data_IF_328302219555
#
_entry.id   IF_328302219555
#
_cell.length_a   1.000
_cell.length_b   1.000
_cell.length_c   1.000
_cell.angle_alpha   90.00
_cell.angle_beta   90.00
_cell.angle_gamma   90.00
#
_symmetry.space_group_name_H-M   'P 1'
#
loop_
_entity.id
_entity.type
_entity.pdbx_description
1 polymer ?
#
# COMPACT_ATOMS: atom_id res chain seq x y z
N UNK A 1 -14.80 1.07 -15.16
CA UNK A 1 -14.94 0.68 -13.55
C UNK A 1 -13.57 0.36 -13.65
N UNK A 2 -12.97 0.68 -12.00
CA UNK A 2 -12.38 0.86 -11.13
C UNK A 2 -12.46 0.21 -10.05
N UNK A 3 -11.67 -0.97 -9.66
CA UNK A 3 -11.87 -1.63 -8.37
C UNK A 3 -10.87 -1.39 -7.52
N UNK A 4 -10.94 -0.48 -6.06
CA UNK A 4 -9.95 -0.53 -5.03
C UNK A 4 -10.05 -1.65 -3.78
N UNK A 5 -9.13 -2.12 -4.09
CA UNK A 5 -8.73 -3.42 -2.55
C UNK A 5 -7.87 -2.37 -1.69
N UNK A 6 -8.41 -2.19 -0.48
CA UNK A 6 -8.01 -1.42 0.87
C UNK A 6 -7.66 -2.64 2.21
N UNK A 7 -6.36 -2.06 2.74
CA UNK A 7 -6.28 -3.17 3.97
C UNK A 7 -7.33 -2.54 5.44
N UNK A 8 -7.32 -1.59 5.16
CA UNK A 8 -8.26 -0.78 6.80
C UNK A 8 -9.44 -0.36 6.64
N UNK A 9 -10.49 -0.20 7.40
CA UNK A 9 -11.32 0.17 6.93
C UNK A 9 -12.08 1.96 7.91
N UNK A 10 -10.96 2.50 8.07
CA UNK A 10 -10.76 3.34 8.47
C UNK A 10 -9.78 4.56 8.03
N UNK A 11 -8.57 4.97 7.53
CA UNK A 11 -7.86 5.79 6.93
C UNK A 11 -7.69 5.45 5.88
N UNK A 12 -7.62 4.22 5.02
CA UNK A 12 -7.77 4.44 3.71
C UNK A 12 -8.60 4.81 2.84
N UNK A 13 -10.10 4.39 3.38
CA UNK A 13 -11.16 4.93 2.38
C UNK A 13 -10.86 6.77 2.45
N UNK A 14 -10.70 6.78 3.56
CA UNK A 14 -10.97 8.58 3.90
C UNK A 14 -9.53 9.17 2.44
N UNK A 15 -8.42 8.54 2.33
CA UNK A 15 -7.50 8.68 1.50
C UNK A 15 -7.95 8.50 0.18
N UNK A 16 -8.74 7.55 -0.10
CA UNK A 16 -9.23 7.33 -0.86
C UNK A 16 -9.97 8.05 -1.89
N UNK A 17 -11.23 8.53 -1.15
CA UNK A 17 -12.02 9.74 -0.85
C UNK A 17 -11.46 11.05 -1.42
N UNK A 18 -10.25 11.37 -0.54
CA UNK A 18 -9.05 12.16 -0.60
C UNK A 18 -8.80 12.43 -2.58
N UNK A 19 -7.96 11.70 -2.76
CA UNK A 19 -7.96 11.56 -3.94
C UNK A 19 -8.90 11.53 -5.48
N UNK A 20 -10.00 10.72 -4.75
CA UNK A 20 -10.85 10.95 -5.73
C UNK A 20 -11.76 11.88 -5.99
N UNK A 21 -11.72 13.18 -5.08
CA UNK A 21 -12.29 14.45 -4.81
C UNK A 21 -11.21 15.29 -5.74
N UNK A 22 -9.60 14.76 -5.63
CA UNK A 22 -9.04 15.97 -6.25
C UNK A 22 -8.66 15.67 -7.83
N UNK A 23 -9.10 13.72 -7.92
CA UNK A 23 -8.15 13.78 -9.09
C UNK A 23 -8.94 12.64 -9.99
N UNK A 24 -9.72 12.28 -9.80
CA UNK A 24 -11.04 10.94 -10.00
C UNK A 24 -12.24 11.26 -10.05
N UNK A 25 -12.79 12.79 -10.20
CA UNK A 25 -14.50 12.89 -9.72
C UNK A 25 -14.91 12.14 -10.66
N UNK A 26 -15.14 11.84 -12.28
CA UNK A 26 -16.05 11.54 -12.99
C UNK A 26 -15.84 9.87 -13.30
N UNK A 27 -14.81 9.10 -12.76
CA UNK A 27 -14.65 8.01 -12.79
C UNK A 27 -15.78 7.18 -12.10
N UNK A 28 -16.00 5.86 -12.84
CA UNK A 28 -16.68 4.86 -12.47
C UNK A 28 -16.08 3.97 -11.37
N UNK A 29 -16.33 4.00 -10.21
CA UNK A 29 -15.27 3.14 -8.84
C UNK A 29 -15.83 2.82 -7.80
N UNK A 30 -15.62 1.50 -7.37
CA UNK A 30 -15.62 0.72 -6.42
C UNK A 30 -14.61 0.85 -5.03
N UNK A 31 -14.58 1.08 -3.69
CA UNK A 31 -13.74 0.51 -2.66
C UNK A 31 -14.39 -0.74 -2.44
N UNK A 32 -13.71 -1.44 -2.20
CA UNK A 32 -13.99 -2.86 -1.00
C UNK A 32 -12.75 -2.87 0.01
N UNK A 33 -13.37 -3.45 1.39
CA UNK A 33 -12.11 -3.18 2.66
C UNK A 33 -12.05 -4.95 2.65
N UNK A 34 -10.70 -5.12 2.45
CA UNK A 34 -10.48 -6.42 2.80
C UNK A 34 -10.76 -6.70 4.34
N UNK A 35 -10.18 -6.00 5.14
CA UNK A 35 -9.88 -6.55 6.85
C UNK A 35 -9.00 -7.23 7.32
N UNK A 36 -8.37 -7.07 6.41
CA UNK A 36 -7.34 -8.11 7.38
C UNK A 36 -5.71 -7.49 6.43
N UNK A 37 -4.48 -8.38 7.25
CA UNK A 37 -3.46 -8.05 6.70
C UNK A 37 -2.98 -8.68 5.45
N UNK A 38 -1.88 -8.49 4.49
CA UNK A 38 -1.77 -8.55 2.90
C UNK A 38 -0.93 -10.50 3.14
N UNK A 39 -0.19 -11.03 4.58
CA UNK A 39 -1.01 -12.46 4.48
C UNK A 39 -2.21 -12.82 4.50
N UNK A 40 -3.14 -12.43 4.83
CA UNK A 40 -4.35 -12.62 5.24
C UNK A 40 -4.58 -13.02 3.87
N UNK A 41 -4.78 -12.20 2.92
CA UNK A 41 -4.62 -12.05 1.40
C UNK A 41 -4.15 -13.47 0.77
N UNK A 42 -2.40 -13.54 1.04
CA UNK A 42 -2.10 -14.59 0.35
C UNK A 42 -2.47 -16.32 0.87
N UNK A 43 -2.79 -15.95 2.54
CA UNK A 43 -3.66 -16.99 2.48
C UNK A 43 -5.09 -17.96 1.88
N UNK A 44 -5.54 -16.65 1.60
CA UNK A 44 -7.09 -16.68 1.23
C UNK A 44 -6.94 -17.61 -0.42
N UNK A 45 -5.60 -16.33 -0.94
CA UNK A 45 -5.27 -16.90 -2.21
C UNK A 45 -4.66 -18.57 -2.65
N UNK A 46 -3.87 -18.77 -1.86
CA UNK A 46 -3.22 -19.98 -1.59
C UNK A 46 -4.94 -21.40 -1.16
N UNK A 47 -5.58 -20.90 -1.03
CA UNK A 47 -6.96 -21.60 -0.64
C UNK A 47 -8.02 -22.18 -1.75
N UNK A 48 -7.88 -21.13 -2.64
CA UNK A 48 -9.07 -21.56 -3.90
C UNK A 48 -8.05 -21.72 -5.07
N UNK A 49 -6.53 -21.11 -4.96
CA UNK A 49 -5.49 -21.56 -6.28
C UNK A 49 -4.40 -22.95 -5.48
N UNK A 50 -4.96 -23.95 -5.07
CA UNK A 50 -3.90 -25.22 -4.44
C UNK A 50 -2.73 -25.53 -5.14
N UNK A 51 -2.65 -25.29 -6.52
CA UNK A 51 -1.47 -25.29 -7.24
C UNK A 51 -1.53 -23.56 -8.24
N UNK A 52 -0.37 -22.72 -7.75
CA UNK A 52 -0.46 -21.54 -8.41
C UNK A 52 -0.03 -21.97 -9.79
N UNK A 53 0.59 -23.27 -10.17
CA UNK A 53 0.89 -23.66 -11.54
C UNK A 53 -0.38 -23.73 -12.62
N UNK A 54 -1.46 -23.30 -12.88
CA UNK A 54 -2.59 -24.04 -13.71
C UNK A 54 -3.03 -22.33 -13.46
N UNK A 55 -2.60 -21.43 -13.99
CA UNK A 55 -3.23 -19.85 -14.42
C UNK A 55 -4.72 -19.89 -15.01
N UNK A 56 -5.24 -21.58 -15.44
CA UNK A 56 -6.52 -21.48 -16.16
C UNK A 56 -8.08 -21.54 -15.15
N UNK A 57 -7.50 -21.67 -13.56
CA UNK A 57 -8.31 -21.32 -13.02
C UNK A 57 -8.31 -20.71 -11.62
N UNK A 58 -7.46 -19.33 -11.58
CA UNK A 58 -7.12 -18.43 -10.52
C UNK A 58 -8.39 -17.82 -10.21
N UNK A 59 -8.44 -17.95 -9.40
CA UNK A 59 -9.77 -17.56 -8.16
C UNK A 59 -9.83 -15.60 -8.21
N UNK A 60 -10.23 -15.14 -9.19
CA UNK A 60 -10.50 -13.64 -9.24
C UNK A 60 -10.56 -13.14 -8.11
N UNK A 61 -10.11 -12.36 -7.81
CA UNK A 61 -9.65 -11.33 -6.52
C UNK A 61 -11.16 -11.27 -6.24
N UNK A 62 -12.07 -10.70 -6.91
CA UNK A 62 -13.89 -10.13 -6.95
C UNK A 62 -14.57 -11.23 -6.15
N UNK A 63 -13.90 -12.55 -6.66
CA UNK A 63 -14.78 -13.48 -5.28
C UNK A 63 -14.59 -13.73 -4.32
N UNK A 64 -12.66 -13.77 -3.96
CA UNK A 64 -12.62 -13.82 -2.84
C UNK A 64 -12.92 -12.86 -2.09
N UNK A 65 -13.27 -11.64 -2.54
CA UNK A 65 -13.59 -10.08 -1.72
C UNK A 65 -15.29 -10.06 -1.48
N UNK A 66 -15.87 -10.99 -2.29
CA UNK A 66 -17.39 -11.27 -2.14
C UNK A 66 -17.75 -12.26 -0.97
N UNK A 67 -16.75 -13.65 -0.83
CA UNK A 67 -16.82 -14.16 -0.06
C UNK A 67 -16.26 -13.99 1.59
N UNK A 68 -15.23 -12.45 1.67
CA UNK A 68 -14.90 -12.52 2.83
C UNK A 68 -15.96 -11.13 3.83
N UNK A 69 -16.69 -10.54 2.94
CA UNK A 69 -17.52 -10.07 3.73
C UNK A 69 -19.01 -9.37 3.16
N UNK A 70 -20.54 -9.92 4.08
CA UNK A 70 -20.85 -9.37 3.44
C UNK A 70 -21.30 -7.96 2.53
N UNK A 71 -20.73 -6.81 3.55
CA UNK A 71 -20.62 -5.59 3.07
C UNK A 71 -19.89 -5.66 1.50
N UNK A 72 -18.86 -6.09 1.47
CA UNK A 72 -18.43 -6.44 -0.07
C UNK A 72 -19.15 -7.16 -0.67
N UNK A 73 -19.85 -8.43 -0.45
CA UNK A 73 -20.62 -8.68 -1.75
C UNK A 73 -21.77 -7.81 -2.02
N UNK A 74 -22.45 -6.69 -1.01
CA UNK A 74 -23.45 -6.31 -0.92
C UNK A 74 -23.08 -4.75 -1.84
N UNK A 75 -21.51 -3.99 -2.11
CA UNK A 75 -21.03 -3.03 -2.55
C UNK A 75 -20.77 -3.96 -4.04
N UNK A 76 -20.22 -5.25 -4.11
CA UNK A 76 -20.52 -5.92 -5.80
C UNK A 76 -21.21 -6.29 -6.39
N UNK A 77 -22.54 -5.91 -5.82
CA UNK A 77 -23.64 -7.02 -6.67
C UNK A 77 -23.80 -7.10 -7.27
N UNK A 78 -23.81 -5.65 -8.60
CA UNK A 78 -23.98 -5.56 -9.32
C UNK A 78 -22.57 -5.94 -10.48
N UNK A 79 -21.97 -6.29 -10.01
CA UNK A 79 -21.01 -7.12 -10.67
C UNK A 79 -21.10 -8.83 -10.83
N UNK A 80 -21.12 -8.77 -12.41
CA UNK A 80 -21.69 -10.54 -12.52
C UNK A 80 -20.80 -11.08 -12.80
N UNK A 81 -19.37 -10.54 -13.84
CA UNK A 81 -18.30 -10.83 -14.45
C UNK A 81 -16.94 -9.80 -13.90
N UNK A 82 -15.78 -10.82 -14.21
CA UNK A 82 -14.62 -9.94 -13.78
C UNK A 82 -13.75 -9.27 -14.65
N UNK A 83 -15.11 -9.39 -16.01
CA UNK A 83 -14.94 -8.40 -17.55
C UNK A 83 -15.63 -6.98 -17.33
N UNK A 84 -16.45 -6.92 -16.24
CA UNK A 84 -17.13 -5.72 -15.72
C UNK A 84 -16.39 -4.86 -15.30
N UNK A 85 -15.05 -5.25 -15.11
CA UNK A 85 -14.05 -4.48 -14.28
C UNK A 85 -12.84 -4.10 -15.17
N UNK A 86 -12.44 -2.96 -15.08
CA UNK A 86 -11.49 -2.57 -16.03
C UNK A 86 -9.69 -2.61 -15.25
N UNK A 87 -9.96 -2.12 -14.22
CA UNK A 87 -9.04 -1.74 -13.79
C UNK A 87 -8.77 -2.36 -11.69
N UNK A 88 -7.89 -3.42 -11.43
CA UNK A 88 -8.30 -3.64 -9.88
C UNK A 88 -7.00 -3.41 -9.67
N UNK A 89 -6.66 -2.33 -8.13
CA UNK A 89 -5.48 -2.27 -7.40
C UNK A 89 -5.82 -2.37 -6.04
N UNK A 90 -4.90 -2.78 -5.37
CA UNK A 90 -4.90 -3.41 -4.25
C UNK A 90 -3.84 -2.46 -3.43
N UNK A 91 -4.31 -2.06 -2.08
CA UNK A 91 -3.30 -1.11 -1.26
C UNK A 91 -3.11 -1.46 0.29
N UNK A 92 -2.10 -2.36 0.59
CA UNK A 92 -1.84 -3.10 1.41
C UNK A 92 -0.47 -2.61 2.37
N UNK A 93 -0.42 -2.91 3.82
CA UNK A 93 0.71 -3.10 4.56
C UNK A 93 1.33 -3.47 4.26
N UNK A 94 3.30 -3.42 4.15
CA UNK A 94 4.19 -4.79 4.52
C UNK A 94 3.68 -5.18 5.59
N UNK A 95 3.07 -4.45 7.23
CA UNK A 95 2.63 -5.41 8.27
C UNK A 95 4.10 -6.18 9.12
N UNK A 96 4.74 -5.76 8.90
CA UNK A 96 5.82 -6.21 10.11
C UNK A 96 5.33 -6.86 11.53
N UNK A 97 3.68 -6.89 11.92
CA UNK A 97 3.42 -7.12 13.23
C UNK A 97 2.97 -8.34 13.16
N UNK A 98 2.43 -9.18 11.99
CA UNK A 98 2.16 -10.25 11.26
C UNK A 98 3.54 -11.62 11.96
N UNK A 99 4.91 -11.03 11.92
CA UNK A 99 6.33 -11.95 12.08
C UNK A 99 6.41 -12.57 13.37
N UNK A 100 5.71 -10.79 14.45
CA UNK A 100 5.82 -11.03 15.56
C UNK A 100 4.26 -12.19 16.29
N UNK A 101 2.97 -11.99 15.90
CA UNK A 101 2.28 -12.79 15.86
C UNK A 101 2.90 -14.02 15.44
N UNK A 102 3.19 -14.45 14.90
CA UNK A 102 3.76 -15.68 14.55
C UNK A 102 4.98 -16.20 15.41
N UNK A 103 5.58 -15.16 15.91
CA UNK A 103 6.60 -15.79 16.53
C UNK A 103 6.22 -16.16 18.14
N UNK A 104 5.42 -15.63 18.65
CA UNK A 104 4.57 -15.52 19.41
C UNK A 104 3.94 -16.97 20.03
N UNK A 105 3.30 -17.12 18.68
CA UNK A 105 2.86 -18.64 18.46
C UNK A 105 3.64 -20.01 18.28
N UNK A 106 4.38 -19.42 17.44
CA UNK A 106 5.70 -20.49 17.43
C UNK A 106 7.37 -20.28 17.86
N UNK A 107 7.38 -20.43 19.03
CA UNK A 107 8.50 -19.45 19.82
C UNK A 107 10.04 -20.25 19.37
N UNK A 108 9.53 -21.32 18.62
CA UNK A 108 10.95 -22.08 17.68
C UNK A 108 11.10 -21.74 16.52
N UNK A 109 10.12 -21.01 16.22
CA UNK A 109 10.69 -19.98 14.85
C UNK A 109 11.23 -18.87 15.31
N UNK A 110 12.54 -18.43 14.37
CA UNK A 110 13.25 -17.50 14.93
C UNK A 110 12.73 -16.40 13.68
N UNK A 111 12.64 -15.36 14.17
CA UNK A 111 12.10 -13.93 13.93
C UNK A 111 12.67 -13.72 12.09
N UNK A 112 14.02 -14.09 11.60
CA UNK A 112 14.63 -13.86 10.73
C UNK A 112 13.73 -14.73 9.58
N UNK A 113 13.65 -16.04 10.49
CA UNK A 113 13.40 -17.13 9.26
C UNK A 113 11.43 -16.92 9.17
N UNK A 114 10.69 -16.36 9.93
CA UNK A 114 9.48 -15.67 9.79
C UNK A 114 9.49 -14.74 8.80
N UNK A 115 10.21 -13.52 8.90
CA UNK A 115 10.39 -12.35 7.89
C UNK A 115 10.85 -13.20 6.30
N UNK A 116 11.70 -14.20 6.51
CA UNK A 116 12.08 -14.32 5.15
C UNK A 116 10.67 -15.47 4.31
N UNK A 117 10.04 -15.90 5.17
CA UNK A 117 8.98 -16.21 4.71
C UNK A 117 7.70 -15.20 4.21
N UNK A 118 7.61 -14.56 5.30
CA UNK A 118 7.08 -13.43 4.41
C UNK A 118 7.55 -12.31 3.81
N UNK A 119 8.70 -12.14 3.16
CA UNK A 119 8.94 -11.68 2.05
C UNK A 119 9.02 -12.45 0.90
N UNK A 120 8.97 -13.50 0.95
CA UNK A 120 9.20 -15.00 -0.17
C UNK A 120 7.52 -14.91 -0.32
N UNK A 121 6.66 -14.59 0.72
CA UNK A 121 4.90 -14.35 0.54
C UNK A 121 4.35 -13.08 -0.58
N UNK A 122 5.03 -11.84 0.09
CA UNK A 122 5.12 -10.75 -0.85
C UNK A 122 5.55 -10.67 -1.90
N UNK A 123 6.52 -11.06 -2.39
CA UNK A 123 7.02 -10.99 -3.57
C UNK A 123 5.95 -12.27 -4.61
N UNK A 124 5.69 -13.12 -4.17
CA UNK A 124 4.31 -14.18 -5.02
C UNK A 124 3.36 -13.09 -4.84
N UNK A 125 3.26 -12.21 -4.36
CA UNK A 125 1.69 -11.39 -4.32
C UNK A 125 1.98 -9.84 -5.66
N UNK A 126 3.28 -9.36 -5.53
CA UNK A 126 4.05 -8.63 -6.05
C UNK A 126 3.87 -9.05 -7.90
N UNK A 127 4.55 -10.58 -7.54
CA UNK A 127 4.88 -10.84 -9.19
C UNK A 127 3.55 -11.24 -9.64
N UNK A 128 2.19 -11.89 -8.79
CA UNK A 128 1.06 -11.92 -9.52
C UNK A 128 0.21 -10.33 -9.56
N UNK A 129 0.19 -9.74 -8.67
CA UNK A 129 -0.76 -8.62 -8.62
C UNK A 129 0.06 -7.37 -9.58
N UNK A 130 0.87 -7.38 -10.75
CA UNK A 130 1.89 -6.62 -11.35
C UNK A 130 1.12 -5.45 -12.95
N UNK A 131 0.01 -6.16 -12.85
CA UNK A 131 -0.59 -4.96 -13.89
C UNK A 131 -2.30 -4.91 -13.34
N UNK A 132 -2.91 -4.17 -13.67
CA UNK A 132 -4.48 -3.27 -13.29
C UNK A 132 -5.09 -3.74 -14.14
N UNK A 133 -4.98 -4.75 -15.45
CA UNK A 133 -5.76 -4.65 -16.33
C UNK A 133 -5.90 -5.96 -16.37
N UNK A 134 -5.24 -6.89 -15.68
CA UNK A 134 -5.05 -8.58 -15.63
C UNK A 134 -5.64 -8.87 -14.08
N UNK A 135 -4.41 -9.44 -13.62
CA UNK A 135 -5.00 -9.69 -12.40
C UNK A 135 -5.32 -8.86 -11.06
N UNK A 136 -4.79 -7.61 -11.59
CA UNK A 136 -4.70 -6.27 -10.49
C UNK A 136 -3.38 -5.90 -10.40
N UNK A 137 -2.89 -4.55 -9.69
CA UNK A 137 -2.03 -3.91 -9.31
C UNK A 137 -1.90 -3.68 -8.00
N UNK A 138 -0.89 -4.42 -7.39
CA UNK A 138 -0.16 -4.11 -5.90
C UNK A 138 0.68 -3.16 -5.07
N UNK A 139 0.26 -2.14 -4.47
CA UNK A 139 1.04 -1.18 -3.98
C UNK A 139 1.00 -1.36 -2.81
N UNK A 140 2.18 -1.04 -2.05
CA UNK A 140 2.45 -1.46 -0.68
C UNK A 140 3.22 -0.69 0.12
N UNK A 141 2.01 0.20 1.50
CA UNK A 141 2.49 0.81 2.21
C UNK A 141 3.71 0.22 2.95
N UNK A 142 5.32 1.07 3.89
CA UNK A 142 6.29 1.10 4.08
C UNK A 142 6.51 1.64 5.27
N UNK A 143 6.03 1.17 6.81
CA UNK A 143 5.35 -0.04 7.32
C UNK A 143 3.98 -0.35 6.83
N UNK A 144 3.09 0.77 7.02
CA UNK A 144 1.92 1.11 7.59
C UNK A 144 1.16 2.52 6.62
N UNK A 145 -0.03 2.82 6.85
CA UNK A 145 -0.74 3.51 6.01
C UNK A 145 -0.61 5.12 6.46
N UNK A 146 -0.05 5.08 7.98
CA UNK A 146 0.67 5.87 8.39
C UNK A 146 1.69 6.86 7.94
N UNK A 147 2.70 6.25 7.13
CA UNK A 147 4.00 6.22 6.56
C UNK A 147 3.49 7.61 5.19
N UNK A 148 2.08 7.83 4.85
CA UNK A 148 1.00 9.22 4.20
C UNK A 148 1.72 10.64 5.07
N UNK A 149 1.91 10.27 6.04
CA UNK A 149 1.81 11.72 6.71
C UNK A 149 3.03 11.80 7.27
N UNK A 150 4.15 10.62 7.32
CA UNK A 150 5.30 11.02 8.19
C UNK A 150 5.90 11.95 7.75
N UNK A 151 5.81 13.27 7.72
CA UNK A 151 6.66 14.36 6.97
C UNK A 151 6.20 15.38 8.20
N UNK A 152 7.77 16.19 8.08
CA UNK A 152 7.41 17.84 8.90
C UNK A 152 6.60 18.35 7.45
N UNK A 153 7.09 19.97 7.72
CA UNK A 153 6.78 20.78 6.33
C UNK A 153 6.75 20.17 5.09
N UNK A 154 5.41 20.54 4.46
CA UNK A 154 6.03 19.95 3.18
C UNK A 154 6.30 21.42 1.98
N UNK A 155 7.46 21.14 1.27
CA UNK A 155 8.18 19.86 0.87
C UNK A 155 9.56 19.71 1.99
N UNK A 156 9.08 18.49 2.93
CA UNK A 156 10.09 17.65 3.82
C UNK A 156 11.81 17.68 3.13
N UNK A 157 12.78 18.10 3.10
CA UNK A 157 14.22 17.96 2.55
C UNK A 157 15.15 16.75 3.00
N UNK A 158 14.50 16.11 4.16
CA UNK A 158 15.06 15.39 5.09
C UNK A 158 14.21 14.00 5.07
N UNK A 159 13.09 14.15 4.10
CA UNK A 159 11.85 12.82 3.54
C UNK A 159 12.94 11.45 3.51
N UNK A 160 14.00 12.00 2.50
CA UNK A 160 14.54 10.45 1.33
C UNK A 160 15.28 10.09 3.22
N UNK A 161 15.64 10.30 4.34
CA UNK A 161 16.36 10.14 4.96
C UNK A 161 15.80 9.25 6.15
N UNK A 162 14.32 9.35 6.02
CA UNK A 162 13.58 8.60 7.46
C UNK A 162 13.34 7.08 6.87
N UNK A 163 13.37 6.47 7.73
CA UNK A 163 13.81 5.13 8.34
C UNK A 163 12.98 4.31 9.73
N UNK A 164 12.00 3.52 9.60
CA UNK A 164 12.15 3.01 10.80
C UNK A 164 12.36 1.43 11.19
N UNK A 165 12.54 1.13 12.37
CA UNK A 165 12.93 -0.52 12.53
C UNK A 165 11.69 -1.39 12.48
N UNK A 166 11.99 -2.59 12.94
CA UNK A 166 10.92 -3.58 13.11
C UNK A 166 10.07 -3.26 14.56
N UNK A 167 11.15 -3.39 15.21
CA UNK A 167 10.94 -2.88 16.94
C UNK A 167 9.47 -1.57 17.21
N UNK A 168 9.89 -0.63 16.64
CA UNK A 168 8.68 0.43 16.58
C UNK A 168 7.82 0.38 15.51
N UNK A 169 7.54 -0.56 14.70
CA UNK A 169 6.73 -1.56 13.80
C UNK A 169 5.57 -2.31 14.55
N UNK A 170 6.29 -3.11 15.54
CA UNK A 170 5.46 -3.45 16.87
C UNK A 170 4.33 -3.05 17.19
N UNK A 171 4.26 -1.89 17.55
CA UNK A 171 3.16 -1.58 17.86
C UNK A 171 3.03 0.13 18.30
N UNK A 172 4.28 0.81 17.97
CA UNK A 172 4.52 2.49 18.38
C UNK A 172 4.11 2.99 17.04
N UNK A 173 4.94 2.58 15.53
CA UNK A 173 4.70 3.52 14.61
C UNK A 173 3.48 4.32 14.44
N UNK A 174 2.23 4.11 14.92
CA UNK A 174 1.16 5.08 14.68
C UNK A 174 1.24 6.21 15.29
N UNK A 175 1.61 6.04 16.53
CA UNK A 175 1.68 6.72 17.42
C UNK A 175 3.06 7.61 17.53
N UNK A 176 4.37 6.97 17.06
CA UNK A 176 5.68 8.07 16.58
C UNK A 176 5.25 8.70 15.14
N UNK A 177 4.78 8.25 14.36
CA UNK A 177 4.09 9.06 13.11
C UNK A 177 3.19 10.40 13.62
N UNK A 178 2.13 9.74 14.84
CA UNK A 178 1.35 11.12 15.00
C UNK A 178 2.27 12.06 15.74
N UNK A 179 3.16 11.82 16.51
CA UNK A 179 3.89 12.51 17.36
C UNK A 179 4.88 13.10 16.42
N UNK A 180 5.51 12.98 15.64
CA UNK A 180 6.68 13.07 14.81
C UNK A 180 6.08 13.83 13.57
N UNK A 181 4.37 13.73 12.94
CA UNK A 181 4.14 14.54 11.87
C UNK A 181 3.40 15.97 11.97
N UNK A 182 3.92 17.04 11.40
CA UNK A 182 3.55 18.49 11.36
C UNK A 182 1.91 18.23 10.67
N UNK A 183 1.44 17.65 10.16
CA UNK A 183 0.34 16.98 9.58
C UNK A 183 -0.28 16.17 10.60
N UNK A 184 -0.65 16.48 11.58
CA UNK A 184 -1.60 15.43 13.01
C UNK A 184 -2.85 15.34 12.66
N UNK A 185 -3.28 14.31 13.15
CA UNK A 185 -4.34 13.51 12.42
C UNK A 185 -4.96 13.56 11.04
N UNK A 186 -3.99 14.21 9.94
CA UNK A 186 -3.97 13.89 8.50
C UNK A 186 -4.64 15.33 8.19
N UNK A 187 -4.61 16.29 9.10
CA UNK A 187 -4.79 17.71 8.72
C UNK A 187 -4.44 18.38 7.57
N UNK A 188 -4.52 18.56 6.99
CA UNK A 188 -4.12 19.28 5.20
C UNK A 188 -3.71 18.40 4.27
N UNK A 189 -3.50 16.94 4.39
CA UNK A 189 -3.61 15.72 3.91
C UNK A 189 -4.93 15.15 3.13
N UNK A 190 -5.87 14.89 4.35
CA UNK A 190 -7.27 14.49 4.10
C UNK A 190 -8.37 15.27 3.78
N UNK A 191 -8.88 14.90 3.13
CA UNK A 191 -10.49 15.87 2.69
C UNK A 191 -11.59 15.89 3.64
N UNK A 192 -10.98 17.25 4.75
CA UNK A 192 -11.91 16.72 6.41
C UNK A 192 -13.28 18.21 5.71
N UNK A 193 -14.58 17.73 5.49
CA UNK A 193 -15.78 18.69 5.90
C UNK A 193 -15.85 20.00 5.03
N UNK A 194 -15.39 19.79 3.53
CA UNK A 194 -15.54 20.62 2.46
C UNK A 194 -14.04 21.53 3.10
N UNK A 195 -13.29 21.42 2.53
CA UNK A 195 -11.89 22.12 2.88
C UNK A 195 -11.95 23.55 2.45
N UNK A 196 -11.76 24.62 3.22
CA UNK A 196 -11.46 26.08 3.04
C UNK A 196 -10.96 26.63 2.04
N UNK A 197 -9.41 25.73 2.10
CA UNK A 197 -8.14 25.76 1.26
C UNK A 197 -8.28 24.25 0.39
N UNK A 198 -9.14 24.36 -0.43
CA UNK A 198 -8.83 22.93 -1.66
C UNK A 198 -7.68 22.92 -2.32
N UNK A 199 -7.38 24.38 -2.43
CA UNK A 199 -5.89 24.67 -3.59
C UNK A 199 -4.68 24.20 -2.50
N UNK A 200 -4.53 24.76 -1.46
CA UNK A 200 -3.97 24.05 -0.37
C UNK A 200 -3.26 22.75 -0.61
N UNK A 201 -4.25 21.92 -0.23
CA UNK A 201 -4.66 20.38 -0.02
C UNK A 201 -4.16 19.92 -1.56
N UNK A 202 -4.73 19.93 -2.30
CA UNK A 202 -4.10 20.13 -3.59
C UNK A 202 -2.64 19.85 -3.66
N UNK A 203 -1.99 21.03 -3.48
CA UNK A 203 -0.57 21.86 -3.30
C UNK A 203 0.07 20.40 -2.25
N UNK A 204 -0.25 20.21 -1.13
CA UNK A 204 0.32 19.48 -0.15
C UNK A 204 0.27 17.47 -0.91
N UNK A 205 -0.97 17.57 -2.23
CA UNK A 205 -0.57 16.11 -2.48
C UNK A 205 0.24 16.20 -3.78
N UNK A 206 0.49 17.43 -4.54
CA UNK A 206 1.30 17.13 -5.21
C UNK A 206 3.12 17.44 -4.62
N UNK A 207 3.25 17.77 -3.10
CA UNK A 207 4.70 17.77 -3.04
C UNK A 207 4.79 16.16 -2.25
N UNK A 208 3.71 15.74 -1.54
CA UNK A 208 3.47 14.62 -0.90
C UNK A 208 3.74 13.43 -2.23
N UNK A 209 3.10 13.60 -3.36
CA UNK A 209 3.67 12.76 -4.99
C UNK A 209 5.32 12.85 -5.07
N UNK A 210 5.25 14.23 -4.81
CA UNK A 210 7.08 14.89 -5.46
C UNK A 210 7.70 13.28 -4.36
N UNK A 211 8.21 14.21 -3.06
CA UNK A 211 8.93 13.48 -2.48
C UNK A 211 8.67 12.32 -2.27
N UNK A 212 7.52 10.93 -2.32
CA UNK A 212 7.30 10.06 -2.02
C UNK A 212 8.27 9.39 -3.50
N UNK A 213 8.05 10.06 -4.51
CA UNK A 213 8.82 9.45 -6.27
C UNK A 213 10.34 9.61 -6.08
N UNK A 214 10.43 10.56 -5.50
CA UNK A 214 11.93 11.05 -5.25
C UNK A 214 12.46 9.69 -4.33
N UNK A 215 12.09 9.79 -3.44
CA UNK A 215 12.66 8.62 -2.40
C UNK A 215 12.55 7.30 -3.09
N UNK A 216 11.60 6.97 -3.71
CA UNK A 216 11.15 5.55 -3.81
C UNK A 216 12.52 5.14 -5.00
N UNK A 217 12.70 6.30 -5.51
CA UNK A 217 14.30 7.03 -6.60
C UNK A 217 15.50 6.50 -5.89
N UNK A 218 15.36 7.51 -4.98
CA UNK A 218 16.23 7.20 -3.69
C UNK A 218 16.39 5.83 -2.91
N UNK A 219 15.84 5.11 -2.57
CA UNK A 219 15.57 3.54 -2.52
C UNK A 219 16.12 2.99 -3.68
N UNK A 220 16.00 2.89 -5.12
CA UNK A 220 16.30 2.15 -5.93
C UNK A 220 18.03 2.49 -6.27
N UNK A 221 17.90 3.94 -6.51
CA UNK A 221 19.20 4.28 -7.40
C UNK A 221 20.33 5.12 -6.52
N UNK A 222 19.87 5.03 -5.22
CA UNK A 222 20.50 6.15 -4.12
C UNK A 222 20.90 7.55 -4.75
N UNK A 223 19.91 7.66 -6.08
CA UNK A 223 19.54 9.31 -6.15
C UNK A 223 18.60 9.86 -5.86
N UNK A 224 18.94 10.63 -4.92
CA UNK A 224 17.03 12.07 -4.43
C UNK A 224 16.85 12.99 -5.85
N UNK A 225 16.02 12.14 -6.70
CA UNK A 225 15.73 12.77 -7.72
C UNK A 225 14.50 12.33 -8.52
N UNK A 226 13.78 12.99 -9.32
CA UNK A 226 13.19 12.36 -10.12
C UNK A 226 13.43 10.90 -11.04
N UNK A 227 12.56 9.79 -10.73
CA UNK A 227 12.99 8.97 -11.57
C UNK A 227 12.83 8.49 -13.66
N UNK A 228 13.97 8.13 -13.95
CA UNK A 228 13.89 8.58 -15.22
C UNK A 228 12.87 7.61 -16.26
N UNK A 229 12.41 6.40 -15.61
CA UNK A 229 11.37 5.85 -15.85
C UNK A 229 10.49 5.32 -14.45
N UNK A 230 8.68 5.21 -14.74
CA UNK A 230 8.24 4.94 -13.81
C UNK A 230 8.51 3.03 -13.47
N UNK A 231 9.48 2.60 -14.04
CA UNK A 231 9.69 1.35 -14.09
C UNK A 231 10.76 1.45 -13.39
N UNK A 232 11.95 2.14 -13.16
CA UNK A 232 12.60 2.74 -11.97
C UNK A 232 12.45 1.91 -10.45
N UNK A 233 10.69 2.46 -10.45
CA UNK A 233 10.47 2.64 -8.81
C UNK A 233 9.10 2.26 -8.79
N UNK A 234 8.93 1.00 -9.08
CA UNK A 234 7.89 0.01 -9.56
C UNK A 234 7.71 -0.67 -8.52
N UNK A 235 6.82 -1.33 -8.02
CA UNK A 235 6.69 -1.81 -6.37
C UNK A 235 7.28 -3.04 -6.23
N UNK A 236 7.53 -3.89 -7.13
CA UNK A 236 8.14 -4.98 -7.66
C UNK A 236 10.11 -4.37 -7.44
N UNK A 237 10.45 -3.48 -7.82
CA UNK A 237 11.63 -3.00 -7.49
C UNK A 237 12.20 -2.35 -5.89
N UNK A 238 11.00 -1.51 -5.51
CA UNK A 238 11.00 -0.84 -4.22
C UNK A 238 11.10 -2.15 -3.27
N UNK A 239 10.75 -2.76 -3.32
CA UNK A 239 10.32 -3.99 -2.53
C UNK A 239 11.47 -4.86 -1.82
N UNK A 240 12.64 -5.04 -3.68
CA UNK A 240 13.64 -5.72 -3.62
C UNK A 240 14.61 -4.85 -3.00
N UNK A 241 14.58 -3.41 -3.14
CA UNK A 241 16.14 -2.80 -2.30
C UNK A 241 15.18 -2.93 -0.85
N UNK A 242 14.26 -2.65 -0.57
CA UNK A 242 13.79 -2.53 1.05
C UNK A 242 14.05 -3.36 1.84
N UNK A 243 13.78 -4.89 1.44
CA UNK A 243 14.26 -6.28 1.72
C UNK A 243 16.07 -6.54 1.77
N UNK A 244 16.43 -5.91 1.04
CA UNK A 244 18.13 -5.85 1.00
C UNK A 244 18.26 -5.24 1.59
N UNK A 245 17.79 -3.74 1.68
CA UNK A 245 18.60 -2.74 2.71
C UNK A 245 18.45 -3.17 4.50
N UNK A 246 17.08 -3.65 4.66
CA UNK A 246 16.68 -4.30 5.80
C UNK A 246 17.34 -5.49 6.36
N UNK A 247 17.78 -6.23 5.52
CA UNK A 247 18.66 -7.51 5.49
C UNK A 247 20.43 -7.03 6.41
N UNK A 248 20.44 -5.66 5.88
CA UNK A 248 22.00 -5.31 6.04
C UNK A 248 21.55 -4.11 7.56
N UNK A 249 20.62 -3.38 7.68
CA UNK A 249 20.54 -2.16 8.67
C UNK A 249 19.43 -2.07 9.49
N UNK A 250 18.45 -3.84 9.44
CA UNK A 250 17.40 -4.00 10.38
C UNK A 250 16.44 -2.31 10.46
N UNK A 251 16.27 -2.07 9.56
CA UNK A 251 15.85 -0.30 9.08
C UNK A 251 14.94 -0.73 7.58
N UNK A 252 14.00 -0.21 7.59
CA UNK A 252 13.05 0.02 6.36
C UNK A 252 12.99 1.19 5.64
N UNK A 253 13.03 1.50 4.99
CA UNK A 253 12.99 3.28 4.50
C UNK A 253 11.40 3.35 4.59
N UNK A 254 10.40 4.48 5.24
CA UNK A 254 9.43 4.88 5.46
C UNK A 254 8.62 5.85 4.06
N UNK A 255 7.90 5.10 3.51
CA UNK A 255 7.35 4.89 1.82
C UNK A 255 5.80 4.50 1.76
N UNK A 256 5.06 5.36 1.45
CA UNK A 256 3.49 5.45 0.68
C UNK A 256 3.35 5.37 -0.56
N UNK A 257 2.57 4.27 -0.84
CA UNK A 257 2.26 3.99 -1.93
C UNK A 257 1.04 4.88 -2.70
N UNK A 258 0.46 5.34 -1.89
CA UNK A 258 -0.50 6.54 -2.75
C UNK A 258 -0.55 7.67 -3.59
N UNK A 259 0.94 8.24 -2.96
CA UNK A 259 1.17 8.71 -3.92
C UNK A 259 1.97 8.51 -5.05
N UNK A 260 2.82 7.05 -5.09
CA UNK A 260 2.90 6.65 -6.52
C UNK A 260 2.10 6.11 -7.27
N UNK A 261 1.22 5.43 -6.64
CA UNK A 261 0.21 5.28 -7.51
C UNK A 261 -0.32 6.71 -8.28
N UNK A 262 -1.11 7.74 -7.72
CA UNK A 262 -0.66 9.14 -8.53
C UNK A 262 0.22 9.45 -9.08
N UNK A 263 1.48 8.82 -9.19
CA UNK A 263 2.54 8.93 -10.23
C UNK A 263 2.18 8.19 -11.48
N UNK A 264 2.03 6.81 -10.95
CA UNK A 264 1.80 5.55 -12.03
C UNK A 264 0.72 6.16 -13.25
N UNK A 265 -0.58 6.75 -12.65
CA UNK A 265 -1.88 7.57 -13.59
C UNK A 265 -1.80 8.56 -13.93
N UNK A 266 -1.36 9.92 -12.84
CA UNK A 266 -1.50 11.03 -13.18
C UNK A 266 -0.39 11.87 -14.08
N UNK A 267 -0.55 12.63 -15.15
CA UNK A 267 0.16 13.24 -15.77
C UNK A 267 1.18 14.73 -15.14
#
# INVERSE_FOLDING_TARGET
MILFIVEGSKTEPRVYETIKRLYFRDEEDIICIFGSNIYGLYNRLKKYNADFDDIGNVANIVDVIREMDPKNAEVLKNIKLSSDIDQVFLFFDYDFQHAYHVQEQHPECSLEEILKEDDTRLKELLDFFNEETDMGKLYINYPMIESLKYTKQLPDADFHTYRTTLEECRSQFKKVAEEFSDYKAYKGILWDNAPDEIDELRRNWELLKQQNVMKANYICTLSYSMPTSKEDVSQQQVFAHQTNTYDKNKSIAILNSFPLFLYDYLK
#
